data_IF_867178212464
#
_entry.id   IF_867178212464
#
_cell.length_a   1.000
_cell.length_b   1.000
_cell.length_c   1.000
_cell.angle_alpha   90.00
_cell.angle_beta   90.00
_cell.angle_gamma   90.00
#
_symmetry.space_group_name_H-M   'P 1'
#
loop_
_entity.id
_entity.type
_entity.pdbx_description
1 polymer ?
#
# COMPACT_ATOMS: atom_id res chain seq x y z
N UNK A 1 -1.91 -0.17 -21.36
CA UNK A 1 -1.28 -1.30 -20.23
C UNK A 1 -2.85 -2.12 -19.76
N UNK A 2 -2.46 -3.25 -19.27
CA UNK A 2 -3.24 -4.00 -18.58
C UNK A 2 -3.93 -3.85 -17.83
N UNK A 3 -4.87 -3.92 -17.13
CA UNK A 3 -5.76 -3.62 -16.12
C UNK A 3 -4.80 -4.54 -14.55
N UNK A 4 -4.39 -3.52 -13.40
CA UNK A 4 -4.03 -3.96 -12.41
C UNK A 4 -4.93 -4.84 -11.36
N UNK A 5 -5.95 -4.50 -11.38
CA UNK A 5 -7.10 -5.36 -10.90
C UNK A 5 -6.93 -6.93 -11.73
N UNK A 6 -6.61 -7.44 -12.64
CA UNK A 6 -6.65 -8.42 -13.39
C UNK A 6 -5.14 -9.10 -13.20
N UNK A 7 -4.48 -8.25 -12.93
CA UNK A 7 -3.01 -8.98 -13.38
C UNK A 7 -2.87 -9.35 -10.66
N UNK A 8 -3.77 -8.75 -10.31
CA UNK A 8 -3.28 -9.15 -8.80
C UNK A 8 -4.56 -10.46 -8.41
N UNK A 9 -5.19 -10.40 -9.13
CA UNK A 9 -6.60 -11.11 -9.05
C UNK A 9 -6.10 -12.59 -9.76
N UNK A 10 -6.17 -12.46 -10.78
CA UNK A 10 -5.69 -13.87 -12.02
C UNK A 10 -4.46 -13.38 -12.72
N UNK A 11 -3.57 -13.81 -11.69
CA UNK A 11 -2.48 -13.37 -12.89
C UNK A 11 -2.09 -14.47 -13.69
N UNK A 12 -2.31 -15.89 -13.28
CA UNK A 12 -2.09 -17.50 -14.10
C UNK A 12 -2.74 -17.14 -15.36
N UNK A 13 -3.68 -16.63 -15.41
CA UNK A 13 -4.59 -16.15 -16.47
C UNK A 13 -4.11 -15.41 -17.40
N UNK A 14 -3.68 -14.23 -17.24
CA UNK A 14 -2.68 -13.57 -17.76
C UNK A 14 -1.62 -13.61 -18.37
N UNK A 15 -0.93 -15.21 -17.73
CA UNK A 15 0.45 -15.42 -18.21
C UNK A 15 -0.22 -16.56 -19.06
N UNK A 16 -1.25 -17.43 -18.73
CA UNK A 16 -1.67 -18.03 -20.35
C UNK A 16 -1.59 -17.51 -21.14
N UNK A 17 -2.40 -16.45 -21.78
CA UNK A 17 -3.25 -15.66 -22.36
C UNK A 17 -1.32 -14.75 -23.00
N UNK A 18 -0.76 -14.00 -22.42
CA UNK A 18 0.89 -13.86 -22.39
C UNK A 18 1.64 -14.93 -23.40
N UNK A 19 1.59 -16.07 -22.95
CA UNK A 19 2.00 -17.39 -23.32
C UNK A 19 1.74 -17.68 -24.81
N UNK A 20 0.49 -17.63 -25.26
CA UNK A 20 0.09 -17.46 -26.79
C UNK A 20 0.70 -16.33 -27.55
N UNK A 21 1.25 -15.62 -27.43
CA UNK A 21 1.59 -13.97 -27.62
C UNK A 21 3.31 -14.28 -27.94
N UNK A 22 3.59 -15.39 -27.55
CA UNK A 22 5.46 -15.76 -27.14
C UNK A 22 5.80 -15.21 -26.12
N UNK A 23 5.17 -14.33 -25.18
CA UNK A 23 5.56 -13.90 -23.95
C UNK A 23 6.01 -14.31 -23.10
N UNK A 24 6.88 -14.50 -22.01
CA UNK A 24 6.82 -14.92 -20.25
C UNK A 24 6.86 -13.70 -19.76
N UNK A 25 6.25 -13.80 -18.84
CA UNK A 25 6.26 -13.18 -17.70
C UNK A 25 6.33 -13.38 -16.45
N UNK A 26 6.98 -12.96 -15.74
CA UNK A 26 8.65 -12.97 -14.48
C UNK A 26 7.18 -12.60 -13.31
N UNK A 27 6.32 -13.80 -12.95
CA UNK A 27 5.42 -13.81 -11.97
C UNK A 27 5.84 -13.90 -11.11
N UNK A 28 7.19 -13.96 -10.05
CA UNK A 28 7.97 -14.11 -8.99
C UNK A 28 8.30 -12.80 -8.87
N UNK A 29 8.63 -11.74 -9.56
CA UNK A 29 9.22 -10.68 -9.60
C UNK A 29 7.93 -9.75 -9.42
N UNK A 30 6.92 -9.74 -9.82
CA UNK A 30 5.84 -9.32 -10.09
C UNK A 30 5.06 -9.25 -8.51
N UNK A 31 5.28 -10.53 -8.25
CA UNK A 31 4.68 -11.07 -6.41
C UNK A 31 5.28 -10.19 -6.04
N UNK A 32 6.83 -10.09 -5.84
CA UNK A 32 7.48 -9.57 -4.49
C UNK A 32 7.19 -8.48 -4.89
N UNK A 33 7.02 -7.32 -6.11
CA UNK A 33 6.68 -5.74 -5.91
C UNK A 33 5.08 -5.84 -5.43
N UNK A 34 4.15 -6.77 -5.34
CA UNK A 34 3.20 -6.86 -4.82
C UNK A 34 2.75 -6.40 -3.14
N UNK A 35 3.51 -7.60 -2.95
CA UNK A 35 4.29 -7.60 -1.19
C UNK A 35 4.62 -6.37 -1.17
N UNK A 36 5.45 -5.82 -1.36
CA UNK A 36 6.32 -4.76 -1.34
C UNK A 36 5.37 -3.68 -1.26
N UNK A 37 4.48 -3.29 -1.84
CA UNK A 37 3.42 -2.22 -2.38
C UNK A 37 2.50 -2.47 -1.28
N UNK A 38 1.86 -3.67 -0.89
CA UNK A 38 0.72 -3.77 0.22
C UNK A 38 1.24 -3.10 1.76
N UNK A 39 2.95 -3.69 2.11
CA UNK A 39 3.34 -3.47 3.19
C UNK A 39 3.87 -1.81 3.37
N UNK A 40 4.24 -1.33 2.59
CA UNK A 40 4.15 0.38 2.14
C UNK A 40 2.68 1.00 2.78
N UNK A 41 1.77 0.13 1.62
CA UNK A 41 0.58 0.64 2.09
C UNK A 41 -0.30 1.10 3.23
N UNK A 42 0.19 -0.42 3.87
CA UNK A 42 0.00 -0.32 5.34
C UNK A 42 0.59 0.33 6.49
N UNK A 43 2.01 0.52 6.02
CA UNK A 43 2.62 1.21 6.93
C UNK A 43 2.40 3.21 6.79
N UNK A 44 1.99 3.45 5.43
CA UNK A 44 1.29 4.78 5.15
C UNK A 44 0.03 5.06 6.19
N UNK A 45 -0.37 4.02 6.24
CA UNK A 45 -1.84 4.43 6.39
C UNK A 45 -2.24 4.35 8.02
N UNK A 46 -0.49 3.70 8.59
CA UNK A 46 -0.65 3.38 9.97
C UNK A 46 0.29 4.80 10.67
N UNK A 47 1.16 5.45 9.79
CA UNK A 47 1.81 6.92 9.88
C UNK A 47 0.82 7.45 10.12
N UNK A 48 0.09 7.84 9.00
CA UNK A 48 -1.11 8.82 8.78
C UNK A 48 -1.93 8.93 9.93
N UNK A 49 -2.28 7.36 10.14
CA UNK A 49 -3.68 7.57 11.55
C UNK A 49 -2.96 8.34 12.86
N UNK A 50 -1.65 7.82 13.16
CA UNK A 50 -0.58 8.34 14.05
C UNK A 50 -0.60 9.97 14.18
N UNK A 51 -0.22 9.83 12.80
CA UNK A 51 0.23 11.75 13.13
C UNK A 51 -1.52 12.38 13.18
N UNK A 52 -2.53 12.08 12.72
CA UNK A 52 -3.93 12.71 13.32
C UNK A 52 -4.25 12.34 14.65
N UNK A 53 -4.46 11.19 15.27
CA UNK A 53 -4.15 10.81 16.67
C UNK A 53 -3.34 12.06 17.73
N UNK A 54 -1.91 11.77 17.30
CA UNK A 54 -1.52 12.97 17.91
C UNK A 54 -1.16 14.59 17.61
N UNK A 55 -2.09 14.84 16.39
CA UNK A 55 -2.73 16.35 16.32
C UNK A 55 -3.49 16.30 17.35
N UNK A 56 -4.60 15.73 17.09
CA UNK A 56 -5.43 15.67 17.94
C UNK A 56 -5.64 15.70 19.36
N UNK A 57 -4.56 15.28 19.76
CA UNK A 57 -4.49 14.98 21.62
C UNK A 57 -3.87 16.19 21.52
N UNK A 58 -2.50 17.11 21.05
CA UNK A 58 -2.02 18.44 21.13
C UNK A 58 -3.21 19.47 21.20
N UNK A 59 -4.19 19.33 19.88
CA UNK A 59 -5.07 20.04 20.28
C UNK A 59 -5.94 20.46 21.60
N UNK A 60 -6.17 19.14 21.92
CA UNK A 60 -6.91 18.92 23.39
C UNK A 60 -6.16 19.28 24.04
N UNK A 61 -5.16 19.36 24.52
CA UNK A 61 -3.69 19.43 25.50
C UNK A 61 -3.71 20.81 25.48
N UNK A 62 -3.75 21.58 24.41
CA UNK A 62 -3.46 23.44 24.37
C UNK A 62 -4.75 23.69 24.61
N UNK A 63 -5.87 23.10 24.25
CA UNK A 63 -7.49 23.86 24.88
C UNK A 63 -7.67 23.53 26.36
N UNK A 64 -7.04 22.28 27.09
CA UNK A 64 -7.27 22.82 28.28
C UNK A 64 -5.96 23.41 28.86
N UNK A 65 -5.27 23.77 28.34
CA UNK A 65 -4.32 24.75 29.13
C UNK A 65 -2.98 23.88 30.03
N UNK A 66 -2.79 22.64 29.28
CA UNK A 66 -1.59 21.31 29.65
C UNK A 66 -0.54 21.82 28.71
N UNK A 67 0.86 22.03 29.48
CA UNK A 67 1.59 22.71 28.39
C UNK A 67 2.46 21.90 27.58
N UNK A 68 2.57 22.11 26.33
CA UNK A 68 3.28 20.71 25.37
C UNK A 68 4.15 21.10 25.04
N UNK A 69 5.43 19.84 25.25
CA UNK A 69 6.21 19.65 24.65
C UNK A 69 6.08 18.98 23.31
N UNK A 70 6.76 19.55 22.23
CA UNK A 70 6.99 18.62 21.10
C UNK A 70 7.20 17.52 20.76
#
# INVERSE_FOLDING_TARGET
MLESKLLRGNIDFVVEQLKRRNFSFEVDEFNALEEQRKIIQVQTQELQNLRNTKSKSIGQAKASGENIEP
#
